data_IF_624078409911
#
_entry.id   IF_624078409911
#
_cell.length_a   1.000
_cell.length_b   1.000
_cell.length_c   1.000
_cell.angle_alpha   90.00
_cell.angle_beta   90.00
_cell.angle_gamma   90.00
#
_symmetry.space_group_name_H-M   'P 1'
#
loop_
_entity.id
_entity.type
_entity.pdbx_description
1 polymer ?
#
# COMPACT_ATOMS: atom_id res chain seq x y z
N UNK A 1 6.43 27.80 0.71
CA UNK A 1 6.25 26.26 1.28
C UNK A 1 5.27 25.07 0.29
N UNK A 2 6.23 24.55 -0.18
CA UNK A 2 5.81 23.30 -0.98
C UNK A 2 4.93 22.77 -0.27
N UNK A 3 3.32 22.87 -0.67
CA UNK A 3 2.30 22.12 -0.09
C UNK A 3 2.33 20.60 0.01
N UNK A 4 2.97 19.49 0.78
CA UNK A 4 3.18 18.35 0.83
C UNK A 4 1.82 17.66 0.95
N UNK A 5 0.93 17.24 -0.11
CA UNK A 5 -0.41 16.85 -0.21
C UNK A 5 -0.52 15.17 0.11
N UNK A 6 -1.05 14.98 1.32
CA UNK A 6 -1.37 13.88 1.76
C UNK A 6 -2.92 13.21 1.51
N UNK A 7 -3.18 11.59 1.45
CA UNK A 7 -4.74 11.16 1.10
C UNK A 7 -4.98 10.59 1.76
N UNK A 8 -6.01 10.91 3.57
CA UNK A 8 -6.51 9.35 4.31
C UNK A 8 -7.38 9.13 3.09
N UNK A 9 -7.64 7.65 3.48
CA UNK A 9 -7.82 6.74 3.29
C UNK A 9 -8.54 5.82 4.14
N UNK A 10 -10.65 5.74 4.48
CA UNK A 10 -10.44 4.50 5.62
C UNK A 10 -11.46 3.48 4.83
N UNK A 11 -12.04 2.46 5.37
CA UNK A 11 -13.00 1.52 4.59
C UNK A 11 -12.33 0.72 3.82
N UNK A 12 -10.83 0.70 3.41
CA UNK A 12 -10.52 -0.03 2.57
C UNK A 12 -10.15 -1.75 2.95
N UNK A 13 -10.13 -2.27 1.92
CA UNK A 13 -10.68 -3.95 1.66
C UNK A 13 -8.99 -4.71 1.74
N UNK A 14 -8.15 -5.11 2.35
CA UNK A 14 -7.35 -5.95 2.28
C UNK A 14 -7.70 -7.23 1.52
N UNK A 15 -7.87 -7.94 0.37
CA UNK A 15 -8.02 -9.23 -0.51
C UNK A 15 -7.29 -10.16 -1.18
N UNK A 16 -6.02 -9.73 -1.10
CA UNK A 16 -5.11 -10.38 -1.58
C UNK A 16 -3.80 -10.65 -0.07
N UNK A 17 -3.09 -11.67 -0.72
CA UNK A 17 -1.73 -12.11 -0.13
C UNK A 17 -0.45 -11.28 -0.52
N UNK A 18 0.55 -11.60 0.31
CA UNK A 18 2.14 -11.08 -0.74
C UNK A 18 2.76 -12.12 -2.07
N UNK A 19 3.56 -11.58 -2.04
CA UNK A 19 4.12 -11.99 -3.12
C UNK A 19 4.76 -12.92 -4.00
N UNK A 20 5.18 -13.92 -2.14
CA UNK A 20 5.80 -15.17 -1.46
C UNK A 20 4.60 -16.10 -1.86
N UNK A 21 3.21 -15.36 -1.49
CA UNK A 21 1.96 -16.56 -2.44
C UNK A 21 1.62 -16.41 -3.26
N UNK A 22 1.71 -15.71 -4.94
CA UNK A 22 1.34 -15.14 -5.80
C UNK A 22 0.16 -13.97 -5.58
N UNK A 23 0.38 -13.13 -4.45
CA UNK A 23 -0.74 -12.69 -4.25
C UNK A 23 -2.11 -13.44 -3.91
N UNK A 24 -2.79 -14.51 -4.07
CA UNK A 24 -3.97 -15.76 -3.64
C UNK A 24 -4.68 -14.59 -2.96
N UNK A 25 -5.98 -14.86 -3.25
CA UNK A 25 -6.88 -14.69 -2.26
C UNK A 25 -7.13 -14.53 -1.16
N UNK A 26 -7.53 -14.05 0.10
CA UNK A 26 -7.33 -13.94 1.90
C UNK A 26 -8.58 -14.88 2.00
N UNK A 27 -8.90 -16.08 2.63
CA UNK A 27 -9.91 -16.67 2.93
C UNK A 27 -10.41 -15.66 3.93
N UNK A 28 -9.76 -15.10 4.49
CA UNK A 28 -10.39 -13.56 5.47
C UNK A 28 -9.73 -12.16 5.06
N UNK A 29 -10.29 -11.81 3.90
CA UNK A 29 -10.31 -10.25 4.09
C UNK A 29 -10.09 -9.27 4.99
N UNK A 30 -9.04 -8.61 5.60
CA UNK A 30 -8.93 -7.35 6.46
C UNK A 30 -9.98 -6.21 5.69
N UNK A 31 -10.92 -6.11 6.43
CA UNK A 31 -12.19 -4.86 5.83
C UNK A 31 -12.17 -3.77 7.22
N UNK A 32 -12.09 -2.33 6.90
CA UNK A 32 -12.23 -1.18 7.69
C UNK A 32 -10.41 -0.44 7.46
N UNK A 33 -9.53 -1.09 6.86
CA UNK A 33 -8.25 -0.92 6.92
C UNK A 33 -8.37 0.45 6.78
N UNK A 34 -7.17 1.55 7.14
CA UNK A 34 -7.09 2.82 7.35
C UNK A 34 -5.53 3.11 6.77
N UNK A 35 -5.57 3.97 5.66
CA UNK A 35 -4.04 4.55 5.09
C UNK A 35 -3.80 5.90 4.97
N UNK A 36 -3.02 6.08 4.79
CA UNK A 36 -2.20 7.37 4.37
C UNK A 36 -1.57 7.36 3.53
N UNK A 37 -1.30 7.35 2.33
CA UNK A 37 -0.78 7.61 1.49
C UNK A 37 -0.21 8.98 1.26
N UNK A 38 1.59 8.95 1.29
CA UNK A 38 2.21 10.42 0.58
C UNK A 38 3.28 10.16 0.04
N UNK A 39 3.42 11.09 -0.96
CA UNK A 39 4.85 11.03 -1.83
C UNK A 39 5.92 11.30 -1.41
N UNK A 40 6.75 10.02 -1.01
CA UNK A 40 8.44 9.95 -0.70
C UNK A 40 9.28 11.52 -1.03
N UNK A 41 9.69 12.17 -0.63
CA UNK A 41 10.64 13.06 -1.37
C UNK A 41 11.59 12.66 -1.63
N UNK A 42 12.16 11.61 -1.78
CA UNK A 42 13.06 10.95 -2.86
C UNK A 42 12.65 9.55 -3.39
N UNK A 43 13.05 9.63 -4.25
CA UNK A 43 13.12 8.79 -5.32
C UNK A 43 14.30 7.97 -5.40
N UNK A 44 13.93 6.79 -4.42
CA UNK A 44 15.48 5.71 -4.31
C UNK A 44 15.26 4.98 -5.58
N UNK A 45 16.78 4.60 -6.01
CA UNK A 45 16.58 3.32 -7.27
C UNK A 45 15.74 2.23 -6.30
N UNK A 46 14.99 1.64 -7.08
CA UNK A 46 14.39 0.18 -7.01
C UNK A 46 15.30 -0.63 -7.72
N UNK A 47 16.05 -1.31 -6.02
CA UNK A 47 16.57 -2.38 -5.89
C UNK A 47 15.75 -3.05 -6.84
N UNK A 48 16.03 -4.31 -7.86
CA UNK A 48 15.29 -5.31 -8.88
C UNK A 48 15.54 -6.33 -7.57
N UNK A 49 14.35 -7.16 -7.58
CA UNK A 49 13.95 -8.44 -6.33
C UNK A 49 14.26 -9.54 -7.75
N UNK A 50 15.46 -9.67 -7.94
CA UNK A 50 16.26 -10.80 -9.38
C UNK A 50 15.70 -12.54 -8.67
#
# INVERSE_FOLDING_TARGET
MDEFGTIYASGITVFRNTEDTGYAYLEQPLYDVRSIALAAYKQPELKRND
#
